data_IF_484467401038
#
_entry.id   IF_484467401038
#
_cell.length_a   1.000
_cell.length_b   1.000
_cell.length_c   1.000
_cell.angle_alpha   90.00
_cell.angle_beta   90.00
_cell.angle_gamma   90.00
#
_symmetry.space_group_name_H-M   'P 1'
#
loop_
_entity.id
_entity.type
_entity.pdbx_description
1 polymer ?
#
# COMPACT_ATOMS: atom_id res chain seq x y z
N UNK A 1 -19.55 -3.21 4.68
CA UNK A 1 -18.73 -3.37 5.65
C UNK A 1 -19.09 -1.74 6.31
N UNK A 2 -18.75 -1.68 7.87
CA UNK A 2 -19.28 -0.51 8.50
C UNK A 2 -18.03 -0.48 9.87
N UNK A 3 -17.73 0.38 9.96
CA UNK A 3 -16.65 0.72 11.40
C UNK A 3 -17.23 1.56 11.73
N UNK A 4 -17.81 1.18 13.13
CA UNK A 4 -18.65 1.97 14.49
C UNK A 4 -17.84 2.38 15.15
N UNK A 5 -15.91 1.87 15.43
CA UNK A 5 -15.20 2.05 16.64
C UNK A 5 -14.70 0.64 17.57
N UNK A 6 -13.89 0.70 17.68
CA UNK A 6 -13.86 0.06 18.81
C UNK A 6 -13.51 0.05 20.38
N UNK A 7 -13.28 -1.31 21.06
CA UNK A 7 -12.96 -0.88 22.56
C UNK A 7 -11.69 -0.02 23.06
N UNK A 8 -10.68 -0.20 22.48
CA UNK A 8 -9.69 0.44 22.41
C UNK A 8 -9.32 1.80 21.69
N UNK A 9 -9.80 2.42 20.28
CA UNK A 9 -10.07 3.06 19.94
C UNK A 9 -11.16 4.08 20.00
N UNK A 10 -11.24 5.56 20.73
CA UNK A 10 -12.62 6.26 20.76
C UNK A 10 -11.95 7.09 19.32
N UNK A 11 -12.88 6.78 18.32
CA UNK A 11 -13.00 7.47 16.95
C UNK A 11 -14.17 8.21 17.09
N UNK A 12 -13.69 9.79 16.55
CA UNK A 12 -14.79 10.54 16.40
C UNK A 12 -16.26 10.22 15.47
N UNK A 13 -16.95 10.58 15.48
CA UNK A 13 -18.34 10.31 14.36
C UNK A 13 -17.74 10.89 13.21
N UNK A 14 -16.78 12.00 12.90
CA UNK A 14 -16.86 12.52 12.15
C UNK A 14 -15.60 11.46 11.50
N UNK A 15 -14.42 11.25 12.15
CA UNK A 15 -13.71 10.10 11.97
C UNK A 15 -14.21 8.46 11.04
N UNK A 16 -15.27 8.17 11.98
CA UNK A 16 -15.98 6.88 11.39
C UNK A 16 -17.32 7.61 10.21
N UNK A 17 -17.52 8.73 9.81
CA UNK A 17 -18.36 8.71 8.91
C UNK A 17 -17.43 9.13 7.12
N UNK A 18 -16.22 9.65 7.75
CA UNK A 18 -14.47 9.36 6.59
C UNK A 18 -14.49 8.38 6.41
N UNK A 19 -13.99 7.12 7.47
CA UNK A 19 -13.82 5.49 6.71
C UNK A 19 -14.57 5.30 6.12
N UNK A 20 -15.79 4.71 6.59
CA UNK A 20 -17.47 4.36 6.22
C UNK A 20 -17.70 5.22 4.61
N UNK A 21 -17.31 6.23 4.62
CA UNK A 21 -17.36 6.88 2.96
C UNK A 21 -16.50 6.45 2.24
N UNK A 22 -15.17 6.77 3.01
CA UNK A 22 -13.82 5.89 1.66
C UNK A 22 -14.16 4.36 1.60
N UNK A 23 -14.27 3.81 2.23
CA UNK A 23 -14.49 2.25 2.13
C UNK A 23 -15.58 1.82 1.06
N UNK A 24 -17.16 2.95 1.17
CA UNK A 24 -18.35 2.70 0.48
C UNK A 24 -17.32 3.25 -1.32
N UNK A 25 -16.93 4.29 -1.04
CA UNK A 25 -17.07 5.07 -2.41
C UNK A 25 -15.73 4.24 -3.12
N UNK A 26 -14.49 3.84 -2.41
CA UNK A 26 -14.06 2.66 -2.73
C UNK A 26 -12.29 3.88 -3.08
N UNK A 27 -12.53 4.88 -2.96
CA UNK A 27 -11.31 6.26 -2.63
C UNK A 27 -10.44 5.79 -1.13
N UNK A 28 -9.36 5.96 -1.42
CA UNK A 28 -8.13 6.04 -0.53
C UNK A 28 -8.78 7.38 0.72
N UNK A 29 -8.41 6.90 1.70
CA UNK A 29 -8.44 7.91 2.67
C UNK A 29 -7.28 8.20 3.25
N UNK A 30 -7.15 9.42 3.00
CA UNK A 30 -5.84 10.21 3.76
C UNK A 30 -6.06 10.85 5.49
N UNK A 31 -5.21 10.52 6.15
CA UNK A 31 -5.28 10.58 7.43
C UNK A 31 -4.11 11.69 8.17
N UNK A 32 -4.16 12.89 8.26
CA UNK A 32 -3.03 14.02 7.97
C UNK A 32 -3.13 14.12 9.87
N UNK A 33 -1.94 14.78 10.23
CA UNK A 33 -2.15 15.60 11.87
C UNK A 33 -0.82 14.77 12.47
N UNK A 34 -0.26 15.06 13.82
CA UNK A 34 0.79 15.11 14.75
C UNK A 34 1.17 13.73 14.24
N UNK A 35 2.73 13.66 15.06
CA UNK A 35 2.98 12.87 15.06
C UNK A 35 2.17 11.74 16.09
N UNK A 36 1.99 10.29 16.42
CA UNK A 36 1.38 9.96 17.94
C UNK A 36 -0.22 10.10 18.34
N UNK A 37 -0.87 10.44 17.14
CA UNK A 37 -2.35 11.18 17.01
C UNK A 37 -2.61 9.58 16.41
N UNK A 38 -2.35 8.56 16.63
CA UNK A 38 -3.02 7.05 16.50
C UNK A 38 -3.74 7.36 15.14
N UNK A 39 -2.93 7.29 14.12
CA UNK A 39 -3.24 7.50 12.21
C UNK A 39 -3.03 6.03 12.55
N UNK A 40 -1.78 5.48 12.48
CA UNK A 40 -1.41 4.12 12.20
C UNK A 40 -2.82 2.91 13.17
N UNK A 41 -2.41 3.65 14.15
CA UNK A 41 -4.27 2.52 15.03
C UNK A 41 -4.96 2.82 14.53
N UNK A 42 -5.62 3.30 13.97
CA UNK A 42 -6.93 3.71 13.17
C UNK A 42 -7.09 2.37 11.90
N UNK A 43 -5.83 2.46 11.11
CA UNK A 43 -6.13 0.98 10.26
C UNK A 43 -6.18 0.18 11.13
N UNK A 44 -5.46 -0.44 12.04
CA UNK A 44 -5.44 -1.38 12.24
C UNK A 44 -6.46 -1.80 13.27
N UNK A 45 -7.46 -0.46 13.71
CA UNK A 45 -8.45 -0.79 14.27
C UNK A 45 -9.75 -1.13 13.48
N UNK A 46 -9.94 -0.25 12.51
CA UNK A 46 -10.86 -1.03 11.24
C UNK A 46 -10.89 -2.13 10.72
N UNK A 47 -9.22 -2.86 10.49
CA UNK A 47 -9.11 -4.06 10.38
C UNK A 47 -9.58 -5.12 10.85
N UNK A 48 -9.49 -4.65 11.96
CA UNK A 48 -10.47 -5.27 13.17
C UNK A 48 -11.13 -5.80 13.52
N UNK A 49 -11.83 -4.61 13.20
CA UNK A 49 -13.54 -4.22 13.32
C UNK A 49 -14.29 -4.91 12.00
N UNK A 50 -13.65 -5.02 10.88
CA UNK A 50 -14.71 -5.51 9.70
C UNK A 50 -13.87 -6.79 9.50
N UNK A 51 -12.85 -7.55 10.13
CA UNK A 51 -12.60 -8.78 10.03
C UNK A 51 -11.86 -8.42 8.60
N UNK A 52 -10.64 -7.58 8.04
CA UNK A 52 -10.42 -7.56 6.99
C UNK A 52 -8.44 -8.50 7.18
N UNK A 53 -7.78 -8.58 6.22
CA UNK A 53 -6.37 -8.55 6.39
C UNK A 53 -6.01 -7.29 6.40
N UNK A 54 -4.77 -7.04 7.18
CA UNK A 54 -3.90 -5.40 7.72
C UNK A 54 -2.56 -5.77 6.59
N UNK A 55 -2.54 -5.34 5.35
CA UNK A 55 -1.06 -5.09 4.45
C UNK A 55 -0.55 -3.76 5.12
N UNK A 56 0.26 -3.74 6.03
CA UNK A 56 1.09 -2.54 6.47
C UNK A 56 2.84 -2.43 5.48
N UNK A 57 2.47 -1.17 5.08
CA UNK A 57 3.95 -0.86 4.07
C UNK A 57 4.17 0.59 4.60
N UNK A 58 5.43 0.61 5.37
CA UNK A 58 5.74 1.65 6.44
C UNK A 58 7.20 2.42 5.40
N UNK A 59 6.68 3.69 5.11
CA UNK A 59 7.51 4.24 4.19
C UNK A 59 8.71 5.08 4.99
N UNK A 60 10.17 5.03 4.51
CA UNK A 60 11.15 5.41 4.83
C UNK A 60 11.80 6.47 3.70
N UNK A 61 12.38 6.92 4.64
CA UNK A 61 13.06 8.32 3.85
C UNK A 61 14.42 7.38 2.21
N UNK A 62 14.58 6.35 2.20
CA UNK A 62 15.18 5.69 0.90
C UNK A 62 14.03 5.00 0.26
N UNK A 63 12.65 4.79 0.93
CA UNK A 63 11.40 4.14 -0.19
C UNK A 63 11.23 5.08 -1.35
N UNK A 64 11.22 3.80 -2.49
CA UNK A 64 11.36 4.18 -3.90
C UNK A 64 9.38 3.28 -4.12
N UNK A 65 8.53 4.02 -4.65
CA UNK A 65 7.14 3.38 -5.47
C UNK A 65 7.56 2.61 -5.88
N UNK A 66 8.31 1.74 -6.87
CA UNK A 66 8.49 0.12 -7.49
C UNK A 66 9.01 -0.84 -5.98
N UNK A 67 9.49 -0.20 -5.32
CA UNK A 67 9.25 -1.54 -4.04
C UNK A 67 8.30 -1.74 -3.71
N UNK A 68 7.00 -0.83 -3.31
CA UNK A 68 5.75 -1.26 -3.04
C UNK A 68 5.45 -2.31 -4.17
N UNK A 69 5.66 -2.42 -5.64
CA UNK A 69 5.22 -2.80 -6.39
C UNK A 69 5.81 -4.26 -6.32
N UNK A 70 7.10 -4.36 -6.86
CA UNK A 70 7.97 -5.51 -7.14
C UNK A 70 9.71 -4.95 -6.88
N UNK A 71 10.65 -5.89 -6.46
CA UNK A 71 11.88 -6.05 -6.74
C UNK A 71 12.28 -7.09 -7.60
N UNK A 72 13.35 -6.75 -8.85
CA UNK A 72 13.81 -7.72 -9.42
C UNK A 72 15.39 -7.81 -9.05
N UNK A 73 15.67 -8.92 -8.65
CA UNK A 73 17.22 -9.21 -8.09
C UNK A 73 17.97 -9.61 -9.61
N UNK A 74 18.22 -8.65 -10.16
CA UNK A 74 19.02 -9.20 -11.13
C UNK A 74 20.01 -9.65 -11.02
N UNK A 75 21.18 -9.77 -10.27
CA UNK A 75 22.53 -9.81 -9.71
C UNK A 75 22.17 -11.19 -8.95
N UNK A 76 21.10 -11.48 -8.29
CA UNK A 76 21.20 -13.53 -8.09
C UNK A 76 20.94 -13.91 -8.94
N UNK A 77 20.29 -13.67 -10.05
CA UNK A 77 19.88 -14.08 -10.97
C UNK A 77 20.78 -14.64 -12.23
N UNK A 78 21.96 -13.61 -12.08
CA UNK A 78 23.26 -13.36 -13.08
C UNK A 78 23.96 -14.46 -12.49
N UNK A 79 24.20 -14.58 -11.12
CA UNK A 79 24.96 -15.19 -10.33
C UNK A 79 24.70 -16.41 -10.17
N UNK A 80 23.50 -17.12 -10.49
CA UNK A 80 23.01 -18.57 -10.11
C UNK A 80 22.99 -18.88 -11.67
N UNK A 81 22.83 -18.03 -12.62
CA UNK A 81 22.99 -18.07 -14.70
C UNK A 81 24.31 -18.65 -14.51
N UNK A 82 25.33 -17.94 -13.65
CA UNK A 82 26.73 -18.18 -14.27
C UNK A 82 27.44 -19.40 -13.62
N UNK A 83 26.68 -20.09 -12.15
CA UNK A 83 26.57 -21.42 -11.57
C UNK A 83 25.97 -22.52 -12.88
N UNK A 84 24.84 -22.18 -13.15
CA UNK A 84 24.32 -23.09 -14.07
C UNK A 84 23.32 -23.91 -13.39
N UNK A 85 22.67 -22.91 -12.25
CA UNK A 85 22.01 -23.32 -11.68
C UNK A 85 20.08 -23.10 -12.25
N UNK A 86 19.12 -24.15 -11.90
CA UNK A 86 18.31 -24.35 -13.32
C UNK A 86 17.34 -23.40 -12.79
N UNK A 87 17.31 -22.43 -11.87
CA UNK A 87 16.34 -22.08 -10.89
C UNK A 87 17.03 -20.01 -11.92
N UNK A 88 18.17 -20.27 -12.40
CA UNK A 88 17.83 -19.08 -13.06
C UNK A 88 17.07 -18.92 -14.62
N UNK A 89 16.53 -20.48 -14.77
CA UNK A 89 15.80 -19.88 -16.38
C UNK A 89 14.14 -19.54 -15.77
N UNK A 90 14.01 -19.22 -15.04
CA UNK A 90 12.72 -18.93 -14.15
C UNK A 90 12.57 -17.61 -13.50
N UNK A 91 12.22 -16.51 -14.70
CA UNK A 91 12.44 -15.11 -13.97
C UNK A 91 11.63 -14.61 -12.57
N UNK A 92 10.83 -15.56 -12.71
CA UNK A 92 9.63 -15.39 -11.13
C UNK A 92 10.50 -15.63 -10.16
N UNK A 93 11.35 -16.28 -10.11
CA UNK A 93 11.88 -16.54 -8.98
C UNK A 93 12.85 -15.57 -8.24
N UNK A 94 13.12 -14.45 -9.40
CA UNK A 94 13.99 -13.16 -8.63
C UNK A 94 13.14 -12.25 -8.22
N UNK A 95 11.79 -12.25 -8.28
CA UNK A 95 10.60 -10.72 -8.69
C UNK A 95 10.70 -11.31 -6.80
N UNK A 96 10.77 -10.37 -5.94
CA UNK A 96 10.04 -10.18 -4.58
C UNK A 96 9.14 -9.11 -4.91
N UNK A 97 7.73 -9.73 -4.53
CA UNK A 97 6.17 -9.21 -4.44
C UNK A 97 6.56 -7.84 -3.08
N UNK A 98 5.72 -6.58 -3.70
CA UNK A 98 5.75 -5.54 -3.29
C UNK A 98 4.58 -5.79 -2.43
N UNK A 99 4.48 -4.77 -1.22
CA UNK A 99 2.68 -4.68 -0.63
C UNK A 99 2.14 -4.05 -1.39
N UNK A 100 1.72 -3.56 -2.47
CA UNK A 100 0.68 -3.64 -3.54
C UNK A 100 0.34 -4.21 -4.08
N UNK A 101 1.35 -5.14 -4.70
CA UNK A 101 1.04 -6.59 -5.47
C UNK A 101 0.34 -7.50 -4.38
N UNK A 102 0.69 -7.56 -2.80
CA UNK A 102 0.20 -8.48 -1.82
C UNK A 102 -1.08 -8.16 -1.80
N UNK A 103 -2.01 -7.17 -1.80
CA UNK A 103 -2.76 -5.82 -1.45
C UNK A 103 -3.53 -6.55 -2.72
N UNK A 104 -3.10 -6.78 -4.16
CA UNK A 104 -3.97 -6.52 -5.38
C UNK A 104 -4.23 -7.93 -5.84
N UNK A 105 -3.52 -9.04 -5.14
CA UNK A 105 -3.51 -10.41 -5.32
C UNK A 105 -4.78 -11.52 -4.22
N UNK A 106 -5.15 -10.46 -3.24
CA UNK A 106 -5.24 -10.95 -1.93
C UNK A 106 -6.61 -11.02 -2.22
N UNK A 107 -7.04 -12.18 -2.35
CA UNK A 107 -8.66 -12.78 -2.30
C UNK A 107 -9.27 -12.37 -1.52
N UNK A 108 -9.27 -12.10 -0.33
CA UNK A 108 -10.01 -11.09 0.35
C UNK A 108 -9.77 -9.37 0.57
N UNK A 109 -10.91 -8.82 0.27
CA UNK A 109 -10.57 -7.30 0.72
C UNK A 109 -10.07 -6.59 1.16
N UNK A 110 -8.54 -6.65 1.55
CA UNK A 110 -7.75 -6.11 2.58
C UNK A 110 -7.65 -4.69 3.00
N UNK A 111 -7.20 -4.53 4.05
CA UNK A 111 -7.06 -3.15 4.14
C UNK A 111 -4.97 -2.86 4.00
N UNK A 112 -5.15 -1.88 2.84
CA UNK A 112 -4.00 -1.63 2.58
C UNK A 112 -3.38 -0.22 3.51
N UNK A 113 -2.50 -0.15 4.31
CA UNK A 113 -2.07 0.75 5.10
C UNK A 113 -0.92 1.31 4.30
N UNK A 114 -0.47 2.65 4.36
CA UNK A 114 0.34 3.42 3.56
C UNK A 114 0.94 4.62 4.46
N UNK A 115 1.84 3.76 5.24
CA UNK A 115 2.11 4.74 6.30
C UNK A 115 3.27 5.74 6.39
N UNK A 116 3.18 7.02 7.14
CA UNK A 116 3.98 8.11 7.10
C UNK A 116 4.87 8.55 5.43
N UNK A 117 3.89 8.51 4.53
CA UNK A 117 4.08 8.54 3.10
C UNK A 117 4.66 9.94 3.10
N UNK A 118 4.75 11.16 3.50
CA UNK A 118 5.56 12.30 3.46
C UNK A 118 7.08 11.97 3.98
N UNK A 119 7.63 10.89 4.32
CA UNK A 119 9.06 10.62 4.93
C UNK A 119 9.88 10.46 3.46
N UNK A 120 9.06 9.65 2.40
CA UNK A 120 9.92 9.42 1.09
C UNK A 120 10.37 10.68 0.37
N UNK A 121 10.89 10.39 -0.53
CA UNK A 121 11.01 11.68 -1.74
C UNK A 121 9.74 12.52 -2.33
N UNK A 122 9.93 13.46 -2.48
CA UNK A 122 8.98 14.33 -3.05
C UNK A 122 7.97 13.61 -4.58
N UNK A 123 9.03 12.96 -5.32
CA UNK A 123 8.48 12.00 -6.52
C UNK A 123 7.30 10.77 -6.14
N UNK A 124 8.01 10.21 -4.58
CA UNK A 124 7.21 8.90 -4.44
C UNK A 124 5.55 9.04 -4.35
N UNK A 125 4.97 10.03 -3.55
CA UNK A 125 3.32 9.59 -4.23
C UNK A 125 3.07 9.99 -5.23
N UNK A 126 3.43 10.89 -6.25
CA UNK A 126 3.07 11.15 -7.56
C UNK A 126 3.55 9.71 -7.86
N UNK A 127 4.43 8.74 -7.89
CA UNK A 127 4.88 7.89 -8.44
C UNK A 127 3.94 6.66 -8.11
N UNK A 128 2.56 6.74 -7.09
CA UNK A 128 1.49 5.94 -6.76
C UNK A 128 1.07 6.18 -7.09
N UNK A 129 -0.07 7.50 -7.84
CA UNK A 129 -1.07 7.99 -8.42
C UNK A 129 -1.91 6.76 -9.43
N UNK A 130 -0.71 6.60 -10.26
CA UNK A 130 -1.27 5.80 -11.30
C UNK A 130 -2.04 4.30 -11.13
N UNK A 131 -1.09 3.30 -10.25
CA UNK A 131 -1.11 2.18 -9.40
C UNK A 131 -2.07 2.22 -8.54
N UNK A 132 -2.23 3.31 -7.49
CA UNK A 132 -3.61 3.69 -6.85
C UNK A 132 -5.04 4.00 -7.55
N UNK A 133 -5.05 4.99 -8.54
CA UNK A 133 -6.31 5.17 -9.37
C UNK A 133 -6.30 3.99 -10.30
N UNK A 134 -5.70 3.21 -10.99
CA UNK A 134 -5.99 2.13 -11.81
C UNK A 134 -6.59 0.70 -10.62
N UNK A 135 -5.74 0.34 -9.97
CA UNK A 135 -5.67 -0.60 -9.35
C UNK A 135 -4.78 -1.69 -9.83
N UNK A 136 -3.89 -1.64 -11.17
CA UNK A 136 -3.11 -2.49 -11.61
C UNK A 136 -1.57 -1.38 -11.62
N UNK A 137 -0.72 -2.52 -12.20
CA UNK A 137 0.71 -2.52 -12.58
C UNK A 137 1.23 -3.20 -13.30
N UNK A 138 2.16 -2.83 -14.49
CA UNK A 138 2.77 -3.69 -15.08
C UNK A 138 3.90 -4.65 -14.06
N UNK A 139 4.45 -5.75 -14.78
CA UNK A 139 5.48 -6.23 -14.28
C UNK A 139 6.39 -6.55 -15.52
N UNK A 140 7.06 -5.97 -15.72
CA UNK A 140 8.16 -6.08 -17.28
C UNK A 140 9.16 -7.12 -16.96
N UNK A 141 9.53 -7.62 -16.38
CA UNK A 141 10.61 -9.02 -16.00
C UNK A 141 9.73 -10.21 -16.53
N UNK A 142 8.23 -10.26 -16.30
CA UNK A 142 7.54 -11.44 -16.62
C UNK A 142 6.12 -10.99 -17.53
N UNK A 143 6.45 -9.85 -18.33
CA UNK A 143 5.10 -9.43 -19.15
C UNK A 143 3.84 -9.43 -18.50
N UNK A 144 3.91 -9.11 -17.39
CA UNK A 144 2.56 -9.69 -16.50
C UNK A 144 2.12 -8.19 -16.10
N UNK A 145 0.42 -7.95 -16.56
CA UNK A 145 -0.17 -6.80 -15.80
C UNK A 145 -0.62 -7.61 -14.13
N UNK A 146 -0.33 -6.66 -13.50
CA UNK A 146 -1.09 -7.40 -12.25
C UNK A 146 -2.55 -6.43 -11.49
N UNK A 147 -3.49 -6.86 -11.47
CA UNK A 147 -4.26 -6.07 -10.89
C UNK A 147 -5.06 -6.07 -10.17
N UNK A 148 -5.82 -5.17 -9.48
CA UNK A 148 -6.58 -5.85 -7.98
C UNK A 148 -7.93 -6.52 -8.35
N UNK A 149 -7.51 -7.93 -7.63
CA UNK A 149 -8.86 -8.90 -7.27
C UNK A 149 -10.23 -8.37 -7.12
N UNK A 150 -9.78 -7.48 -5.88
CA UNK A 150 -10.77 -7.06 -4.97
C UNK A 150 -9.92 -5.82 -4.41
N UNK A 151 -10.50 -5.01 -4.48
CA UNK A 151 -10.46 -3.27 -4.44
C UNK A 151 -9.97 -3.67 -3.06
N UNK A 152 -8.68 -3.03 -2.74
CA UNK A 152 -7.88 -2.70 -1.33
C UNK A 152 -8.70 -1.72 -0.64
N UNK A 153 -8.80 -1.49 0.40
CA UNK A 153 -9.55 -0.27 1.31
C UNK A 153 -8.21 0.38 1.80
N UNK A 154 -7.81 1.50 1.15
CA UNK A 154 -6.17 2.13 1.44
C UNK A 154 -6.62 3.16 2.44
N UNK A 155 -5.92 3.00 3.38
CA UNK A 155 -5.25 4.25 4.51
C UNK A 155 -3.79 4.89 4.04
N UNK A 156 -3.92 5.80 4.13
CA UNK A 156 -2.77 6.50 3.65
C UNK A 156 -2.32 7.58 5.32
N UNK A 157 -1.03 7.19 5.94
CA UNK A 157 -1.25 8.12 6.75
C UNK A 157 0.21 9.23 6.37
N UNK A 158 -0.06 10.79 7.03
CA UNK A 158 1.28 11.90 6.58
C UNK A 158 1.28 12.46 7.83
N UNK A 159 2.55 12.67 8.33
CA UNK A 159 3.18 13.72 9.51
C UNK A 159 2.72 15.21 9.09
N UNK A 160 2.49 15.69 7.92
CA UNK A 160 2.30 16.94 7.66
C UNK A 160 4.10 17.04 7.63
N UNK A 161 5.10 16.65 7.57
CA UNK A 161 6.08 16.76 7.55
C UNK A 161 6.70 17.60 6.02
N UNK A 162 5.91 16.54 4.99
CA UNK A 162 6.21 17.51 4.08
C UNK A 162 4.91 17.92 3.13
N UNK A 163 4.88 18.24 2.38
CA UNK A 163 3.21 19.21 1.83
C UNK A 163 3.89 17.81 0.55
N UNK A 164 2.40 17.15 0.88
CA UNK A 164 1.97 16.61 -0.66
C UNK A 164 0.98 17.05 -1.81
N UNK A 165 1.19 16.34 -2.65
CA UNK A 165 0.91 17.05 -4.01
C UNK A 165 -0.34 17.02 -4.42
N UNK A 166 -1.24 18.14 -4.64
CA UNK A 166 -2.35 18.55 -5.42
C UNK A 166 -3.46 17.08 -5.52
N UNK A 167 -2.75 16.30 -6.14
CA UNK A 167 -3.39 14.86 -6.81
C UNK A 167 -4.04 14.20 -5.53
N UNK A 168 -3.12 13.99 -4.41
CA UNK A 168 -3.24 13.21 -3.18
C UNK A 168 -4.44 13.64 -2.28
N UNK A 169 -4.93 15.07 -2.91
CA UNK A 169 -6.02 15.79 -1.86
C UNK A 169 -7.24 16.16 -2.51
N UNK A 170 -7.61 15.38 -3.76
CA UNK A 170 -8.60 15.22 -4.58
C UNK A 170 -9.55 14.07 -4.13
#
# INVERSE_FOLDING_TARGET
MRFDGTKDYVATEDLKVAVNAAITLERPLLVKGEPGTGKTMLAIEVAKSIGAPLIEWHIKSTTKAVQGLYEYDAVMRLRDSQLGDARASNIENYIKRGKLWEAFESEQRPILLIDEIDKADIEFPNDLLQELDRMEFYVYEIDRTVKAKVRPIIIITSNNEKELPDAFLR
#
